data_IF_139985197760
#
_entry.id   IF_139985197760
#
_cell.length_a   1.000
_cell.length_b   1.000
_cell.length_c   1.000
_cell.angle_alpha   90.00
_cell.angle_beta   90.00
_cell.angle_gamma   90.00
#
_symmetry.space_group_name_H-M   'P 1'
#
loop_
_entity.id
_entity.type
_entity.pdbx_description
1 polymer ?
#
# COMPACT_ATOMS: atom_id res chain seq x y z
N UNK A 1 3.22 -80.45 -1.49
CA UNK A 1 4.08 -78.57 -1.18
C UNK A 1 2.99 -78.15 -1.56
N UNK A 2 2.33 -77.36 -0.24
CA UNK A 2 1.45 -76.14 -0.61
C UNK A 2 1.79 -74.87 -1.24
N UNK A 3 1.34 -74.87 -2.51
CA UNK A 3 1.39 -73.70 -3.55
C UNK A 3 1.68 -72.69 -2.06
N UNK A 4 3.03 -71.46 -2.23
CA UNK A 4 2.71 -70.48 -1.70
C UNK A 4 2.23 -69.35 -2.27
N UNK A 5 1.09 -68.70 -2.15
CA UNK A 5 0.56 -67.20 -2.59
C UNK A 5 1.34 -66.41 -3.28
N UNK A 6 1.43 -66.39 -4.60
CA UNK A 6 2.36 -65.33 -5.16
C UNK A 6 1.89 -63.97 -4.90
N UNK A 7 2.20 -63.10 -3.98
CA UNK A 7 2.54 -62.05 -3.77
C UNK A 7 2.63 -60.93 -4.52
N UNK A 8 1.27 -60.08 -4.85
CA UNK A 8 1.45 -59.31 -6.10
C UNK A 8 2.41 -57.79 -5.84
N UNK A 9 4.00 -58.04 -6.39
CA UNK A 9 4.85 -57.20 -6.40
C UNK A 9 4.22 -55.41 -6.72
N UNK A 10 3.98 -54.92 -5.89
CA UNK A 10 3.74 -53.24 -6.31
C UNK A 10 4.97 -52.28 -6.54
N UNK A 11 4.06 -51.68 -7.34
CA UNK A 11 5.23 -51.03 -8.46
C UNK A 11 5.27 -50.04 -7.77
N UNK A 12 6.83 -49.71 -7.69
CA UNK A 12 7.15 -48.22 -7.40
C UNK A 12 6.24 -46.99 -7.62
N UNK A 13 5.51 -46.81 -9.06
CA UNK A 13 4.68 -45.84 -9.25
C UNK A 13 3.43 -46.13 -8.53
N UNK A 14 2.96 -47.42 -8.02
CA UNK A 14 1.77 -47.28 -7.10
C UNK A 14 2.43 -47.28 -5.75
N UNK A 15 3.31 -47.61 -5.53
CA UNK A 15 3.59 -47.04 -3.90
C UNK A 15 3.62 -45.23 -4.16
N UNK A 16 4.27 -44.49 -5.10
CA UNK A 16 4.54 -42.87 -4.88
C UNK A 16 2.87 -42.63 -5.00
N UNK A 17 2.10 -43.16 -6.04
CA UNK A 17 0.62 -42.32 -5.92
C UNK A 17 0.20 -42.59 -4.42
N UNK A 18 0.24 -44.00 -4.01
CA UNK A 18 -0.51 -44.14 -1.91
C UNK A 18 0.16 -42.76 -1.27
N UNK A 19 1.68 -42.55 -1.87
CA UNK A 19 2.35 -41.38 -0.56
C UNK A 19 1.68 -40.34 -1.00
N UNK A 20 1.97 -39.85 -2.11
CA UNK A 20 0.76 -38.84 -3.02
C UNK A 20 -0.26 -38.60 -2.36
N UNK A 21 -1.34 -39.68 -2.55
CA UNK A 21 -2.61 -39.53 -1.60
C UNK A 21 -2.29 -39.61 -0.23
N UNK A 22 -1.63 -40.14 0.44
CA UNK A 22 -1.81 -40.09 2.00
C UNK A 22 -1.12 -38.76 2.53
N UNK A 23 -0.38 -38.30 1.54
CA UNK A 23 0.60 -36.56 2.12
C UNK A 23 -0.94 -35.81 1.65
N UNK A 24 -1.78 -35.52 0.57
CA UNK A 24 -2.78 -34.82 0.48
C UNK A 24 -4.21 -35.25 1.84
N UNK A 25 -4.33 -36.56 1.93
CA UNK A 25 -5.29 -36.82 3.14
C UNK A 25 -4.80 -36.12 4.32
N UNK A 26 -3.64 -36.05 4.53
CA UNK A 26 -2.94 -35.23 5.99
C UNK A 26 -3.03 -34.07 5.44
N UNK A 27 -3.21 -33.98 4.74
CA UNK A 27 -3.18 -31.93 4.62
C UNK A 27 -4.42 -30.95 4.26
N UNK A 28 -5.64 -32.21 3.82
CA UNK A 28 -7.17 -31.98 4.13
C UNK A 28 -7.60 -32.08 5.46
N UNK A 29 -7.07 -33.52 6.37
CA UNK A 29 -7.45 -33.55 7.64
C UNK A 29 -6.55 -32.43 8.56
N UNK A 30 -5.31 -31.81 7.82
CA UNK A 30 -5.07 -30.29 9.08
C UNK A 30 -5.54 -29.77 8.32
N UNK A 31 -5.98 -28.88 7.18
CA UNK A 31 -6.73 -28.01 6.48
C UNK A 31 -7.90 -28.09 7.67
N UNK A 32 -8.76 -29.07 7.80
CA UNK A 32 -10.34 -29.05 8.42
C UNK A 32 -10.14 -28.78 9.89
N UNK A 33 -8.88 -29.69 10.49
CA UNK A 33 -8.72 -28.74 12.45
C UNK A 33 -8.59 -27.70 12.33
N UNK A 34 -7.81 -26.97 11.19
CA UNK A 34 -7.84 -25.72 11.25
C UNK A 34 -8.83 -24.95 11.23
N UNK A 35 -9.40 -25.37 10.24
CA UNK A 35 -11.12 -24.08 10.03
C UNK A 35 -12.16 -24.73 11.30
N UNK A 36 -11.85 -25.98 11.42
CA UNK A 36 -12.66 -26.24 12.92
C UNK A 36 -12.31 -25.21 14.36
N UNK A 37 -11.05 -25.09 14.39
CA UNK A 37 -10.49 -24.97 15.53
C UNK A 37 -10.70 -23.00 15.00
N UNK A 38 -10.73 -22.27 14.13
CA UNK A 38 -11.14 -20.93 13.62
C UNK A 38 -12.37 -20.61 13.64
N UNK A 39 -13.04 -21.58 13.17
CA UNK A 39 -15.04 -21.26 13.57
C UNK A 39 -15.37 -21.25 15.13
N UNK A 40 -14.77 -22.59 15.92
CA UNK A 40 -14.80 -22.29 17.13
C UNK A 40 -14.50 -20.98 18.50
N UNK A 41 -13.74 -20.69 17.60
CA UNK A 41 -13.20 -19.48 18.13
C UNK A 41 -13.56 -18.15 17.77
N UNK A 42 -14.06 -18.27 16.73
CA UNK A 42 -14.75 -17.27 16.49
C UNK A 42 -16.43 -17.30 17.17
N UNK A 43 -17.23 -18.58 17.42
CA UNK A 43 -18.02 -18.54 18.00
C UNK A 43 -18.17 -18.38 19.23
N UNK A 44 -17.10 -18.37 19.65
CA UNK A 44 -16.67 -18.04 20.96
C UNK A 44 -16.73 -16.56 21.36
N UNK A 45 -16.28 -16.08 20.44
CA UNK A 45 -15.95 -14.36 20.16
C UNK A 45 -17.53 -13.52 20.29
N UNK A 46 -17.89 -13.87 18.98
CA UNK A 46 -19.69 -13.61 18.75
C UNK A 46 -20.31 -14.20 20.36
N UNK A 47 -20.43 -15.13 20.43
CA UNK A 47 -21.24 -15.36 22.15
C UNK A 47 -20.56 -14.54 23.14
N UNK A 48 -19.36 -14.43 23.52
CA UNK A 48 -19.04 -13.21 24.52
C UNK A 48 -19.03 -11.91 24.28
N UNK A 49 -19.32 -11.35 22.92
CA UNK A 49 -19.44 -10.36 23.00
C UNK A 49 -20.78 -9.57 22.41
N UNK A 50 -21.52 -10.88 21.97
CA UNK A 50 -23.03 -10.89 21.76
C UNK A 50 -23.80 -11.36 22.33
N UNK A 51 -24.09 -11.38 23.86
CA UNK A 51 -25.06 -12.86 24.12
C UNK A 51 -26.43 -12.51 23.60
N UNK A 52 -27.10 -14.04 23.13
CA UNK A 52 -28.25 -13.58 22.51
C UNK A 52 -28.06 -13.48 20.88
N UNK A 53 -27.05 -13.38 20.40
CA UNK A 53 -26.46 -12.24 19.40
C UNK A 53 -26.86 -10.69 19.13
N UNK A 54 -26.33 -10.10 20.02
CA UNK A 54 -26.41 -8.74 19.93
C UNK A 54 -27.89 -8.16 19.85
N UNK A 55 -27.64 -6.38 19.38
CA UNK A 55 -28.95 -5.73 19.89
C UNK A 55 -29.26 -5.69 18.52
N UNK A 56 -28.64 -5.95 17.37
CA UNK A 56 -28.78 -6.01 16.26
C UNK A 56 -29.70 -7.44 15.45
N UNK A 57 -29.53 -8.20 15.90
CA UNK A 57 -30.18 -9.62 15.82
C UNK A 57 -30.97 -9.66 16.86
N UNK A 58 -31.26 -9.10 17.83
CA UNK A 58 -32.59 -9.53 18.98
C UNK A 58 -33.67 -8.28 17.78
N UNK A 59 -32.93 -7.10 17.38
CA UNK A 59 -33.73 -6.61 16.72
C UNK A 59 -34.52 -7.04 15.53
N UNK A 60 -33.81 -7.33 14.86
CA UNK A 60 -34.24 -8.20 13.70
C UNK A 60 -34.94 -9.61 13.72
N UNK A 61 -34.49 -10.30 14.74
CA UNK A 61 -35.27 -11.35 15.19
C UNK A 61 -36.47 -11.43 16.05
N UNK A 62 -37.09 -9.85 16.70
CA UNK A 62 -38.23 -9.07 16.63
C UNK A 62 -39.10 -9.11 15.63
N UNK A 63 -38.66 -8.44 14.96
CA UNK A 63 -38.93 -8.20 13.46
C UNK A 63 -39.60 -9.49 13.10
N UNK A 64 -39.02 -10.34 12.50
CA UNK A 64 -38.91 -11.81 12.14
C UNK A 64 -40.53 -11.80 12.54
N UNK A 65 -40.38 -12.02 13.93
CA UNK A 65 -41.71 -12.75 14.99
C UNK A 65 -42.63 -11.73 14.64
N UNK A 66 -42.68 -11.06 14.15
CA UNK A 66 -44.11 -10.28 13.92
C UNK A 66 -44.76 -10.72 12.53
N UNK A 67 -45.59 -11.66 12.76
CA UNK A 67 -45.98 -12.56 11.77
C UNK A 67 -46.92 -11.64 10.54
N UNK A 68 -46.74 -12.84 9.20
CA UNK A 68 -47.31 -12.21 8.54
C UNK A 68 -48.62 -12.89 8.52
N UNK A 69 -50.12 -11.77 8.11
CA UNK A 69 -50.73 -12.30 8.47
C UNK A 69 -51.62 -12.86 7.26
N UNK A 70 -52.05 -14.64 8.24
CA UNK A 70 -52.65 -15.53 7.98
C UNK A 70 -54.40 -15.87 7.75
N UNK A 71 -54.73 -14.79 8.77
CA UNK A 71 -55.84 -14.83 8.53
C UNK A 71 -56.72 -13.14 8.12
N UNK A 72 -57.90 -13.16 8.11
CA UNK A 72 -58.51 -11.68 7.91
C UNK A 72 -58.59 -11.07 8.86
N UNK A 73 -58.65 -11.39 10.24
CA UNK A 73 -58.37 -10.63 11.64
C UNK A 73 -56.90 -10.33 11.90
N UNK A 74 -56.16 -11.31 11.38
CA UNK A 74 -54.67 -10.74 11.35
C UNK A 74 -54.66 -9.76 10.55
N UNK A 75 -54.65 -9.87 9.09
CA UNK A 75 -54.94 -8.56 8.34
C UNK A 75 -55.32 -7.24 9.11
N UNK A 76 -56.36 -7.32 9.89
CA UNK A 76 -57.04 -5.89 10.03
C UNK A 76 -56.19 -5.46 11.90
N UNK A 77 -56.16 -6.65 12.14
CA UNK A 77 -54.96 -6.04 13.28
C UNK A 77 -53.32 -5.59 12.64
N UNK A 78 -53.02 -6.17 11.57
CA UNK A 78 -51.75 -5.56 11.25
C UNK A 78 -52.06 -3.76 10.03
N UNK A 79 -53.13 -4.17 9.23
CA UNK A 79 -53.86 -2.67 9.13
C UNK A 79 -53.75 -1.16 10.47
N UNK A 80 -54.26 -2.26 11.45
CA UNK A 80 -54.24 -1.22 13.07
C UNK A 80 -52.83 -0.31 13.26
N UNK A 81 -52.03 -1.79 13.57
CA UNK A 81 -50.54 -1.88 13.59
C UNK A 81 -49.37 -1.47 13.11
N UNK A 82 -49.75 -1.39 11.59
CA UNK A 82 -48.63 -1.39 10.54
C UNK A 82 -47.95 -2.52 10.01
N UNK A 83 -47.92 -2.55 8.69
CA UNK A 83 -46.84 -3.41 8.46
C UNK A 83 -45.61 -3.56 8.88
N UNK A 84 -44.37 -4.35 9.05
CA UNK A 84 -43.27 -4.08 9.36
C UNK A 84 -42.87 -2.96 8.22
N UNK A 85 -42.81 -1.70 8.11
CA UNK A 85 -42.17 -0.33 6.93
C UNK A 85 -40.88 -1.04 6.43
N UNK A 86 -40.21 -0.76 5.35
CA UNK A 86 -39.11 -0.91 4.84
C UNK A 86 -37.96 -0.16 6.01
N UNK A 87 -36.86 -0.63 6.26
CA UNK A 87 -36.01 -0.34 6.74
C UNK A 87 -34.87 0.94 6.21
N UNK A 88 -35.52 2.30 5.80
CA UNK A 88 -35.51 3.35 5.16
C UNK A 88 -34.95 4.46 6.09
N UNK A 89 -34.30 5.99 5.41
CA UNK A 89 -34.21 7.10 6.64
C UNK A 89 -34.11 6.34 8.15
N UNK A 90 -34.60 7.09 8.91
CA UNK A 90 -34.00 7.31 10.28
C UNK A 90 -34.28 5.75 10.79
N UNK A 91 -34.89 4.91 10.19
CA UNK A 91 -34.74 3.85 10.64
C UNK A 91 -33.68 2.79 10.13
N UNK A 92 -33.47 3.11 8.86
CA UNK A 92 -31.98 2.54 8.59
C UNK A 92 -30.76 3.20 9.36
N UNK A 93 -30.83 4.47 9.86
CA UNK A 93 -29.82 5.39 10.96
C UNK A 93 -29.70 4.55 11.91
N UNK A 94 -31.08 4.69 12.73
CA UNK A 94 -30.90 3.30 13.84
C UNK A 94 -30.86 2.01 13.96
N UNK A 95 -31.18 1.42 12.47
CA UNK A 95 -29.67 0.24 12.43
C UNK A 95 -28.98 0.05 12.35
N UNK A 96 -28.10 0.65 11.74
CA UNK A 96 -26.38 1.15 11.68
C UNK A 96 -26.08 1.42 12.68
N UNK A 97 -26.52 2.57 13.68
CA UNK A 97 -25.97 2.44 14.86
C UNK A 97 -26.02 1.53 15.79
N UNK A 98 -27.17 0.72 15.94
CA UNK A 98 -27.34 -0.93 16.61
C UNK A 98 -25.74 -1.62 16.58
N UNK A 99 -26.08 -1.94 15.17
CA UNK A 99 -25.02 -2.78 14.05
C UNK A 99 -23.35 -2.18 14.68
N UNK A 100 -23.09 -0.79 14.50
CA UNK A 100 -21.76 -0.08 15.36
C UNK A 100 -21.48 -0.62 16.81
N UNK A 101 -22.45 -0.54 17.84
CA UNK A 101 -22.55 -0.94 19.08
C UNK A 101 -21.99 -2.48 19.19
N UNK A 102 -22.59 -3.43 18.29
CA UNK A 102 -22.73 -4.37 18.38
C UNK A 102 -21.19 -4.78 17.62
N UNK A 103 -20.46 -4.02 16.79
CA UNK A 103 -19.53 -3.95 16.47
C UNK A 103 -18.22 -3.65 16.95
N UNK A 104 -18.33 -2.46 18.11
CA UNK A 104 -17.51 -2.13 18.86
C UNK A 104 -17.78 -3.17 19.99
N UNK A 105 -18.66 -3.74 20.69
CA UNK A 105 -18.77 -4.83 21.47
C UNK A 105 -17.66 -6.20 21.07
N UNK A 106 -17.64 -6.57 19.84
CA UNK A 106 -16.99 -7.74 19.15
C UNK A 106 -15.32 -7.01 19.45
N UNK A 107 -14.93 -5.90 19.36
CA UNK A 107 -13.53 -5.31 18.80
C UNK A 107 -13.07 -4.92 20.50
N UNK A 108 -14.00 -4.82 21.01
CA UNK A 108 -13.81 -4.70 22.86
C UNK A 108 -13.50 -6.36 23.62
N UNK A 109 -14.03 -7.46 23.30
CA UNK A 109 -14.11 -8.80 23.48
C UNK A 109 -13.22 -9.38 22.86
N UNK A 110 -12.71 -9.05 21.90
CA UNK A 110 -11.79 -9.66 21.20
C UNK A 110 -10.26 -8.71 21.57
N UNK A 111 -10.10 -7.97 21.67
CA UNK A 111 -9.06 -6.73 21.79
C UNK A 111 -8.59 -6.49 20.47
N UNK A 112 -9.67 -6.33 19.37
CA UNK A 112 -9.67 -6.01 18.23
C UNK A 112 -9.52 -4.54 17.84
N UNK A 113 -8.89 -4.13 16.65
CA UNK A 113 -9.26 -2.75 15.71
C UNK A 113 -11.02 -3.07 15.38
N UNK A 114 -11.24 -2.14 15.65
CA UNK A 114 -13.00 -1.84 14.99
C UNK A 114 -13.32 -2.35 13.54
N UNK A 115 -12.10 -2.30 12.46
CA UNK A 115 -12.15 -2.74 11.14
C UNK A 115 -12.36 -4.71 11.24
N UNK A 116 -11.26 -4.68 11.78
CA UNK A 116 -11.54 -6.20 12.13
C UNK A 116 -12.40 -6.75 12.86
N UNK A 117 -13.52 -6.15 13.95
CA UNK A 117 -14.03 -7.02 14.00
C UNK A 117 -15.77 -6.84 13.11
N UNK A 118 -15.50 -5.23 11.90
CA UNK A 118 -16.46 -5.93 11.12
C UNK A 118 -16.25 -7.35 10.10
N UNK A 119 -14.67 -7.58 9.82
CA UNK A 119 -14.52 -9.18 9.30
C UNK A 119 -15.12 -10.44 9.98
N UNK A 120 -14.69 -10.06 11.52
CA UNK A 120 -15.42 -11.03 12.18
C UNK A 120 -16.79 -11.26 12.28
N UNK A 121 -17.43 -10.26 11.93
CA UNK A 121 -18.99 -10.56 11.60
C UNK A 121 -19.47 -10.73 10.37
N UNK A 122 -18.53 -10.17 9.30
CA UNK A 122 -18.86 -10.63 8.07
C UNK A 122 -18.79 -12.05 8.72
N UNK A 123 -17.53 -12.60 8.91
CA UNK A 123 -16.95 -14.27 8.75
C UNK A 123 -18.16 -15.08 9.76
N UNK A 124 -18.78 -14.82 10.48
CA UNK A 124 -20.28 -14.74 11.16
C UNK A 124 -21.08 -15.07 10.77
N UNK A 125 -21.90 -14.19 10.07
CA UNK A 125 -22.79 -14.20 8.98
C UNK A 125 -22.37 -15.38 8.21
N UNK A 126 -21.25 -15.26 7.64
CA UNK A 126 -21.14 -16.65 6.22
C UNK A 126 -21.57 -17.97 6.97
N UNK A 127 -20.50 -18.25 8.21
CA UNK A 127 -20.21 -19.67 8.94
C UNK A 127 -21.55 -19.47 9.50
N UNK A 128 -22.91 -19.04 9.17
CA UNK A 128 -24.47 -19.25 10.31
C UNK A 128 -24.11 -19.41 11.08
N UNK A 129 -22.88 -18.49 11.86
CA UNK A 129 -23.15 -18.15 13.43
C UNK A 129 -24.43 -17.41 13.80
N UNK A 130 -24.43 -16.07 13.45
CA UNK A 130 -25.04 -14.90 13.40
C UNK A 130 -26.35 -15.37 11.97
N UNK A 131 -27.48 -14.52 12.04
CA UNK A 131 -28.52 -14.44 11.02
C UNK A 131 -29.22 -15.65 11.00
N UNK A 132 -29.19 -16.59 12.02
CA UNK A 132 -30.25 -17.63 12.06
C UNK A 132 -31.38 -16.89 12.73
N UNK A 133 -32.88 -17.44 12.32
CA UNK A 133 -34.26 -17.03 12.61
C UNK A 133 -34.59 -15.43 12.36
N UNK A 134 -33.88 -14.79 10.91
CA UNK A 134 -34.40 -13.68 10.59
C UNK A 134 -34.64 -14.00 9.51
N UNK A 135 -35.47 -12.50 8.51
CA UNK A 135 -35.75 -12.88 7.11
C UNK A 135 -35.04 -12.52 6.37
N UNK A 136 -34.82 -13.45 5.15
CA UNK A 136 -34.07 -12.69 4.38
C UNK A 136 -33.97 -11.79 3.66
N UNK A 137 -34.29 -10.52 3.51
CA UNK A 137 -34.44 -8.89 3.49
C UNK A 137 -33.77 -8.58 5.02
N UNK A 138 -33.98 -9.16 5.73
CA UNK A 138 -32.88 -8.90 6.34
C UNK A 138 -31.57 -8.93 6.76
N UNK A 139 -31.17 -10.50 6.77
CA UNK A 139 -30.06 -10.69 6.21
C UNK A 139 -29.44 -9.74 5.03
N UNK A 140 -29.82 -9.73 4.00
CA UNK A 140 -29.09 -8.82 2.96
C UNK A 140 -29.00 -7.72 3.34
N UNK A 141 -29.63 -6.60 4.02
CA UNK A 141 -29.61 -5.79 4.66
C UNK A 141 -28.69 -5.25 5.51
N UNK A 142 -28.32 -6.24 6.81
CA UNK A 142 -27.38 -7.09 7.39
C UNK A 142 -26.01 -6.68 6.60
N UNK A 143 -26.48 -7.27 5.39
CA UNK A 143 -24.82 -7.81 4.98
C UNK A 143 -24.53 -6.78 4.44
N UNK A 144 -25.26 -5.94 3.60
CA UNK A 144 -25.01 -4.34 2.71
C UNK A 144 -24.44 -3.20 3.44
N UNK A 145 -24.48 -3.37 5.22
CA UNK A 145 -24.43 -2.49 5.95
C UNK A 145 -22.93 -3.08 6.39
N UNK A 146 -22.83 -4.01 6.58
CA UNK A 146 -21.38 -4.90 7.19
C UNK A 146 -20.48 -4.46 5.95
N UNK A 147 -20.98 -4.68 5.38
CA UNK A 147 -20.16 -4.70 3.35
C UNK A 147 -19.99 -3.06 3.67
N UNK A 148 -20.49 -2.59 3.45
CA UNK A 148 -20.46 -0.92 3.45
C UNK A 148 -19.72 -0.24 4.99
N UNK A 149 -19.28 -0.84 5.75
CA UNK A 149 -18.18 -0.54 6.71
C UNK A 149 -16.85 -1.46 6.68
N UNK A 150 -16.64 -1.93 5.93
CA UNK A 150 -15.66 -2.96 5.46
C UNK A 150 -14.42 -1.92 5.12
N UNK A 151 -13.26 -2.60 4.96
CA UNK A 151 -12.10 -1.51 4.51
C UNK A 151 -12.08 -1.83 2.67
N UNK A 152 -12.74 -2.70 2.51
CA UNK A 152 -12.81 -3.13 1.05
C UNK A 152 -13.59 -2.35 -0.36
N UNK A 153 -14.45 -1.39 1.06
CA UNK A 153 -15.21 -0.25 0.30
C UNK A 153 -14.40 0.91 0.17
N UNK A 154 -12.85 1.26 0.88
CA UNK A 154 -12.10 2.41 0.76
C UNK A 154 -11.01 1.81 -0.21
N UNK A 155 -10.99 0.84 -0.53
CA UNK A 155 -10.39 0.20 -1.90
C UNK A 155 -11.23 0.33 -3.20
N UNK A 156 -12.18 -0.36 -3.36
CA UNK A 156 -12.67 0.22 -4.39
C UNK A 156 -13.43 1.37 -4.82
N UNK A 157 -13.61 2.48 -3.76
CA UNK A 157 -13.08 3.66 -3.73
C UNK A 157 -12.18 4.73 -4.77
N UNK A 158 -11.44 4.13 -4.10
CA UNK A 158 -10.11 4.78 -4.74
C UNK A 158 -9.46 3.79 -5.44
N UNK A 159 -10.14 3.16 -6.37
CA UNK A 159 -10.19 1.94 -7.79
C UNK A 159 -8.17 1.35 -6.78
N UNK A 160 -7.72 0.89 -6.03
CA UNK A 160 -7.15 0.41 -5.27
C UNK A 160 -7.24 -1.45 -5.21
N UNK A 161 -5.89 -1.87 -5.96
CA UNK A 161 -5.94 -3.44 -6.34
C UNK A 161 -5.56 -3.22 -4.79
N UNK A 162 -6.29 -4.61 -3.99
CA UNK A 162 -5.58 -5.65 -3.18
C UNK A 162 -4.39 -6.65 -3.56
N UNK A 163 -3.21 -6.32 -2.91
CA UNK A 163 -2.23 -7.31 -3.27
C UNK A 163 -0.97 -7.28 -2.23
N UNK A 164 -0.30 -8.16 -2.02
CA UNK A 164 0.56 -7.83 -0.76
C UNK A 164 1.35 -6.58 -0.09
N UNK A 165 1.28 -5.69 -1.44
CA UNK A 165 1.85 -4.99 -1.72
C UNK A 165 0.90 -3.38 -0.84
N UNK A 166 -0.35 -3.73 -1.11
CA UNK A 166 -1.18 -2.34 -0.35
C UNK A 166 -1.99 -3.56 0.67
N UNK A 167 -2.42 -4.59 1.08
CA UNK A 167 -2.71 -5.13 1.88
C UNK A 167 -2.45 -3.82 3.67
N UNK A 168 -2.53 -3.91 4.53
CA UNK A 168 -2.62 -3.12 5.33
C UNK A 168 -1.25 -4.10 6.26
N UNK A 169 -0.72 -3.34 6.62
CA UNK A 169 0.77 -4.26 7.14
C UNK A 169 1.23 -3.67 8.66
N UNK A 170 0.10 -3.25 9.43
CA UNK A 170 0.28 -2.65 10.90
C UNK A 170 -1.00 -3.16 11.45
N UNK A 171 -0.84 -3.22 12.82
CA UNK A 171 -1.98 -3.18 13.42
C UNK A 171 -2.75 -2.19 13.62
N UNK A 172 -3.76 -1.89 12.69
CA UNK A 172 -4.41 0.03 13.04
C UNK A 172 -4.26 0.23 14.23
N UNK A 173 -3.97 -0.40 15.24
CA UNK A 173 -3.82 0.36 16.59
C UNK A 173 -3.33 1.62 16.86
N UNK A 174 -3.71 2.49 16.66
CA UNK A 174 -2.99 3.97 16.49
C UNK A 174 -2.50 4.32 18.23
N UNK A 175 -1.23 4.43 18.58
CA UNK A 175 -1.43 5.00 19.88
C UNK A 175 -1.59 6.37 20.83
N UNK A 176 -1.79 7.47 19.64
CA UNK A 176 -1.75 8.96 19.60
C UNK A 176 -2.96 9.22 18.67
N UNK A 177 -3.46 10.18 18.58
CA UNK A 177 -4.35 11.35 17.72
C UNK A 177 -3.31 11.68 16.94
N UNK A 178 -3.80 11.41 15.63
CA UNK A 178 -2.89 11.82 14.28
C UNK A 178 -2.60 13.79 14.63
N UNK A 179 -1.47 13.79 14.42
CA UNK A 179 -0.78 15.44 14.81
C UNK A 179 -0.53 15.97 13.03
N UNK A 180 -1.51 17.32 12.44
CA UNK A 180 -1.24 17.68 11.73
C UNK A 180 0.67 18.50 11.29
N UNK A 181 1.36 17.73 10.09
CA UNK A 181 2.46 18.04 10.44
C UNK A 181 3.06 19.32 9.44
N UNK A 182 1.76 19.18 8.28
CA UNK A 182 1.71 19.68 7.42
C UNK A 182 1.10 19.73 6.08
N UNK A 183 0.78 20.63 5.14
CA UNK A 183 0.36 20.64 3.89
C UNK A 183 0.83 21.48 2.97
N UNK A 184 0.98 20.33 2.30
CA UNK A 184 1.30 20.69 0.74
C UNK A 184 0.22 20.66 -0.18
N UNK A 185 0.28 21.06 -1.68
CA UNK A 185 -0.50 21.42 -2.34
C UNK A 185 -1.50 20.60 -2.80
N UNK A 186 -1.61 18.90 -2.57
CA UNK A 186 -2.62 18.25 -2.95
C UNK A 186 -2.79 17.91 -1.84
N UNK A 187 -2.18 17.47 -0.51
CA UNK A 187 -2.71 16.77 0.56
C UNK A 187 -2.40 17.34 1.93
N UNK A 188 -2.80 17.41 3.00
CA UNK A 188 -2.19 17.63 4.45
C UNK A 188 -1.86 16.42 4.93
N UNK A 189 -0.36 16.56 5.48
CA UNK A 189 0.19 15.13 6.30
C UNK A 189 0.27 15.38 7.61
N UNK A 190 -0.09 13.80 7.74
CA UNK A 190 0.34 13.71 9.39
C UNK A 190 1.18 13.25 10.16
N UNK A 191 1.65 13.77 11.18
CA UNK A 191 2.56 12.76 12.00
C UNK A 191 1.36 11.96 12.77
N UNK A 192 2.10 10.21 12.98
CA UNK A 192 1.23 9.34 13.86
C UNK A 192 2.10 8.02 13.97
N UNK A 193 1.78 7.82 15.34
CA UNK A 193 2.67 6.51 15.96
C UNK A 193 1.37 5.51 15.91
N UNK A 194 2.07 4.41 15.55
CA UNK A 194 1.82 2.80 15.01
C UNK A 194 2.06 2.05 15.60
N UNK A 195 2.16 0.85 15.44
CA UNK A 195 2.75 -0.53 16.00
C UNK A 195 2.70 -1.07 14.58
N UNK A 196 3.68 -1.64 14.38
CA UNK A 196 4.39 -3.02 13.41
C UNK A 196 3.87 -4.25 13.87
N UNK A 197 3.84 -5.25 13.05
CA UNK A 197 3.36 -6.72 12.93
C UNK A 197 3.62 -6.91 14.44
N UNK A 198 4.83 -6.80 14.53
CA UNK A 198 5.59 -7.14 15.86
C UNK A 198 5.70 -6.65 17.21
N UNK A 199 4.64 -5.67 16.93
CA UNK A 199 3.91 -5.22 18.43
C UNK A 199 4.96 -3.42 18.82
N UNK A 200 6.29 -3.15 17.99
CA UNK A 200 6.85 -2.31 18.22
C UNK A 200 6.36 -0.71 17.40
N UNK A 201 6.54 -0.17 18.43
CA UNK A 201 6.18 1.50 18.10
C UNK A 201 7.06 2.12 16.90
N UNK A 202 5.84 2.69 15.75
CA UNK A 202 7.24 3.84 15.18
C UNK A 202 6.65 4.76 14.91
N UNK A 203 7.11 5.63 14.93
CA UNK A 203 6.63 7.55 14.23
C UNK A 203 6.43 6.88 12.81
N UNK A 204 4.94 7.59 12.32
CA UNK A 204 5.50 7.79 10.68
C UNK A 204 4.86 8.91 10.19
N UNK A 205 4.74 8.97 8.87
CA UNK A 205 4.10 10.30 8.32
C UNK A 205 2.69 9.56 7.37
N UNK A 206 1.44 9.64 8.08
CA UNK A 206 0.52 9.92 6.83
C UNK A 206 0.01 10.57 6.13
N UNK A 207 -0.06 10.13 5.12
CA UNK A 207 -0.53 10.55 3.79
C UNK A 207 -2.25 10.27 3.38
N UNK A 208 -3.26 10.73 3.67
CA UNK A 208 -4.29 10.47 3.32
C UNK A 208 -4.53 10.45 1.47
N UNK A 209 -4.94 9.50 1.16
CA UNK A 209 -5.44 9.63 -0.18
C UNK A 209 -7.27 9.90 -0.61
N UNK A 210 -7.11 10.88 -1.65
CA UNK A 210 -8.43 11.29 -2.25
C UNK A 210 -9.02 10.51 -2.99
N UNK A 211 -10.62 10.22 -3.17
CA UNK A 211 -11.13 9.56 -4.23
C UNK A 211 -11.71 10.76 -5.42
N UNK A 212 -11.17 11.71 -4.77
CA UNK A 212 -11.72 12.96 -5.75
C UNK A 212 -10.95 13.79 -6.48
N UNK A 213 -10.85 13.82 -7.75
CA UNK A 213 -9.87 13.94 -8.54
C UNK A 213 -9.34 15.71 -8.11
N UNK A 214 -8.19 16.08 -8.11
CA UNK A 214 -7.62 17.54 -7.90
C UNK A 214 -8.06 18.34 -8.39
N UNK A 215 -8.39 19.14 -8.18
CA UNK A 215 -9.14 20.58 -8.57
C UNK A 215 -7.76 21.13 -9.79
N UNK A 216 -8.35 21.25 -11.27
CA UNK A 216 -7.45 21.22 -12.40
C UNK A 216 -6.92 22.45 -12.35
N UNK A 217 -6.91 23.49 -11.66
CA UNK A 217 -6.35 24.50 -11.12
C UNK A 217 -4.79 23.75 -10.10
N UNK A 218 -5.42 23.24 -8.89
CA UNK A 218 -4.13 22.23 -8.42
C UNK A 218 -3.65 21.37 -9.18
N UNK A 219 -3.65 20.85 -9.86
CA UNK A 219 -3.35 19.49 -10.42
C UNK A 219 -1.73 19.81 -11.01
N UNK A 220 -0.90 18.99 -10.67
CA UNK A 220 0.54 18.84 -10.53
C UNK A 220 1.00 18.62 -12.05
N UNK A 221 1.32 20.18 -12.34
CA UNK A 221 2.18 20.24 -13.60
C UNK A 221 3.11 19.53 -14.06
N UNK A 222 3.73 18.67 -12.87
CA UNK A 222 4.67 16.98 -13.39
C UNK A 222 3.90 16.87 -13.76
N UNK A 223 2.84 15.83 -12.87
CA UNK A 223 1.87 14.70 -13.18
C UNK A 223 1.59 15.17 -14.81
N UNK A 224 0.58 16.63 -15.15
CA UNK A 224 -0.14 16.17 -16.45
C UNK A 224 1.41 16.50 -17.67
N UNK A 225 2.12 16.93 -17.48
CA UNK A 225 3.35 16.66 -18.54
C UNK A 225 3.68 15.66 -18.91
N UNK A 226 4.00 14.69 -17.69
CA UNK A 226 4.07 13.52 -17.75
C UNK A 226 3.12 12.08 -18.21
N UNK A 227 1.78 12.50 -18.25
CA UNK A 227 1.01 11.75 -18.60
C UNK A 227 0.35 10.81 -17.79
N UNK A 228 0.60 11.52 -16.68
CA UNK A 228 -0.72 10.87 -15.63
C UNK A 228 -2.08 11.34 -15.67
N UNK A 229 -2.87 10.75 -15.61
CA UNK A 229 -3.73 10.68 -15.02
C UNK A 229 -4.58 11.71 -13.78
N UNK A 230 -5.33 13.11 -13.91
CA UNK A 230 -6.03 13.52 -13.21
C UNK A 230 -7.23 12.94 -12.65
N UNK A 231 -7.58 11.70 -13.24
CA UNK A 231 -9.02 11.32 -12.68
C UNK A 231 -9.03 9.93 -11.65
N UNK A 232 -7.31 9.43 -12.45
CA UNK A 232 -7.22 8.02 -11.89
C UNK A 232 -5.49 8.58 -11.54
N UNK A 233 -4.91 9.70 -11.10
CA UNK A 233 -3.31 9.34 -10.50
C UNK A 233 -3.08 8.54 -9.91
N UNK A 234 -3.42 7.33 -9.14
CA UNK A 234 -3.08 5.88 -8.53
C UNK A 234 -1.19 6.88 -7.75
N UNK A 235 -1.32 7.76 -7.27
CA UNK A 235 -0.44 8.23 -6.07
C UNK A 235 0.10 6.88 -5.21
N UNK A 236 -0.80 6.05 -4.55
CA UNK A 236 -0.65 5.20 -3.52
C UNK A 236 0.24 4.30 -4.34
N UNK A 237 -0.43 3.57 -5.75
CA UNK A 237 0.19 2.63 -6.42
C UNK A 237 1.92 3.30 -7.21
N UNK A 238 1.91 4.60 -7.51
CA UNK A 238 3.31 5.18 -8.05
C UNK A 238 4.54 4.97 -6.32
N UNK A 239 4.02 5.54 -5.68
CA UNK A 239 5.14 5.45 -4.19
C UNK A 239 5.37 3.95 -3.80
N UNK A 240 4.25 2.57 -4.29
CA UNK A 240 4.57 1.22 -3.77
C UNK A 240 4.94 0.77 -5.23
N UNK A 241 5.30 1.64 -6.23
CA UNK A 241 5.93 0.77 -7.31
C UNK A 241 7.55 1.42 -6.89
N UNK A 242 8.05 2.29 -6.71
CA UNK A 242 9.13 3.17 -6.77
C UNK A 242 9.78 2.63 -5.46
N UNK A 243 8.57 1.97 -4.36
CA UNK A 243 9.59 1.39 -2.93
C UNK A 243 9.54 -0.17 -3.84
N UNK A 244 8.94 -0.82 -4.31
CA UNK A 244 9.60 -1.96 -5.30
C UNK A 244 10.25 -1.66 -6.10
N UNK A 245 10.58 -0.95 -6.78
CA UNK A 245 12.26 -0.72 -7.54
C UNK A 245 13.18 -0.90 -7.08
N UNK A 246 12.86 0.57 -5.76
CA UNK A 246 14.60 0.67 -4.90
C UNK A 246 14.67 -0.68 -4.18
N UNK A 247 13.88 -1.51 -3.77
CA UNK A 247 13.96 -2.89 -3.06
C UNK A 247 14.80 -3.85 -4.29
N UNK A 248 14.32 -3.86 -5.40
CA UNK A 248 14.61 -4.78 -6.40
C UNK A 248 16.16 -4.76 -6.78
N UNK A 249 16.56 -3.29 -6.83
CA UNK A 249 17.72 -2.53 -6.96
C UNK A 249 19.05 -2.54 -5.86
N UNK A 250 18.36 -3.01 -4.30
CA UNK A 250 18.88 -2.86 -3.20
C UNK A 250 19.44 -1.40 -2.56
N UNK A 251 18.67 -0.56 -3.12
CA UNK A 251 18.91 1.26 -3.41
C UNK A 251 17.81 1.55 -2.13
N UNK A 252 18.42 1.42 -0.86
CA UNK A 252 17.79 2.20 0.43
C UNK A 252 18.03 4.04 0.97
N UNK A 253 17.53 3.90 -0.59
CA UNK A 253 17.22 5.86 -0.87
C UNK A 253 15.94 6.53 -1.08
N UNK A 254 14.58 5.80 -0.65
CA UNK A 254 13.51 5.88 -0.60
C UNK A 254 12.97 5.45 0.24
N UNK A 255 11.87 6.70 0.97
CA UNK A 255 11.00 6.41 2.14
C UNK A 255 10.43 4.59 2.03
N UNK A 256 10.63 3.76 3.05
CA UNK A 256 9.30 2.65 3.21
C UNK A 256 8.44 3.27 3.62
N UNK A 257 7.09 2.45 2.30
CA UNK A 257 5.54 2.95 2.40
C UNK A 257 4.63 2.10 2.33
N UNK A 258 3.45 2.10 2.85
CA UNK A 258 2.51 1.28 2.72
C UNK A 258 0.92 1.58 2.95
N UNK A 259 0.42 0.73 2.47
CA UNK A 259 -1.06 1.76 2.32
C UNK A 259 -1.34 1.31 4.23
N UNK A 260 -1.90 2.08 4.70
CA UNK A 260 -2.72 1.69 5.68
C UNK A 260 -4.69 2.61 6.24
N UNK A 261 -5.41 1.90 6.72
CA UNK A 261 -6.25 2.86 7.59
C UNK A 261 -5.61 3.63 8.57
N UNK A 262 -6.48 4.81 8.59
CA UNK A 262 -6.01 5.96 9.90
C UNK A 262 -7.27 6.64 10.27
N UNK A 263 -7.60 6.56 11.34
CA UNK A 263 -8.45 7.15 11.74
C UNK A 263 -8.04 8.67 11.89
N UNK A 264 -8.96 9.72 11.65
CA UNK A 264 -8.45 11.05 11.03
C UNK A 264 -9.64 11.57 12.28
N UNK A 265 -10.41 11.00 12.62
CA UNK A 265 -11.68 11.83 12.99
C UNK A 265 -12.08 10.88 14.63
N UNK A 266 -13.53 10.93 15.05
CA UNK A 266 -13.60 9.95 15.99
C UNK A 266 -14.70 9.29 15.41
N UNK A 267 -14.89 8.44 14.19
CA UNK A 267 -15.46 7.66 13.60
C UNK A 267 -14.82 6.45 13.15
N UNK A 268 -14.58 5.51 14.02
CA UNK A 268 -13.67 4.10 14.09
C UNK A 268 -14.05 3.57 12.55
N UNK A 269 -15.20 3.40 12.13
CA UNK A 269 -15.86 2.80 11.22
C UNK A 269 -16.21 3.49 10.28
N UNK A 270 -15.40 4.81 9.52
CA UNK A 270 -14.63 5.33 8.89
C UNK A 270 -13.35 6.06 9.25
N UNK A 271 -12.63 5.22 8.55
CA UNK A 271 -11.12 5.89 8.66
C UNK A 271 -10.81 6.43 7.02
N UNK A 272 -9.65 7.16 7.50
CA UNK A 272 -8.94 7.42 6.14
C UNK A 272 -8.14 6.81 5.81
N UNK A 273 -7.83 6.14 4.14
CA UNK A 273 -6.69 4.98 3.86
C UNK A 273 -6.01 5.95 3.29
N UNK A 274 -4.46 5.31 3.35
CA UNK A 274 -3.87 6.61 3.34
C UNK A 274 -2.32 5.71 3.31
N UNK A 275 -1.51 6.55 2.42
CA UNK A 275 -0.13 5.96 2.50
C UNK A 275 0.63 5.94 4.17
N UNK A 276 1.00 5.09 4.61
CA UNK A 276 2.23 5.51 5.69
C UNK A 276 3.47 5.23 5.52
N UNK A 277 4.16 6.13 5.90
CA UNK A 277 5.71 6.60 5.13
C UNK A 277 6.46 6.75 6.49
N UNK A 278 7.68 5.56 6.79
CA UNK A 278 8.66 6.34 7.47
C UNK A 278 8.73 7.62 7.77
N UNK A 279 9.48 8.15 9.06
CA UNK A 279 10.03 10.02 8.96
C UNK A 279 11.23 9.55 8.15
N UNK A 280 11.70 10.35 7.12
CA UNK A 280 13.05 10.50 6.47
C UNK A 280 14.08 11.47 7.35
N UNK A 281 14.75 10.18 7.71
CA UNK A 281 16.01 11.05 8.88
C UNK A 281 16.53 12.35 8.59
N UNK A 282 17.25 13.01 9.02
CA UNK A 282 18.74 14.22 9.11
C UNK A 282 17.65 15.55 8.19
N UNK A 283 17.95 16.24 7.41
CA UNK A 283 17.96 17.42 6.98
C UNK A 283 17.40 17.40 5.34
N UNK A 284 16.38 18.29 4.91
CA UNK A 284 16.23 17.96 3.55
C UNK A 284 17.88 18.76 2.79
N UNK A 285 18.01 18.48 1.43
CA UNK A 285 19.23 18.78 0.75
C UNK A 285 19.12 20.16 0.96
N UNK A 286 18.13 21.06 0.76
CA UNK A 286 18.23 22.74 0.70
C UNK A 286 18.72 23.12 2.29
N UNK A 287 19.02 22.33 3.30
CA UNK A 287 19.26 22.83 4.55
C UNK A 287 20.73 22.40 4.65
N UNK A 288 21.31 21.91 4.27
CA UNK A 288 22.77 20.98 3.65
C UNK A 288 23.42 22.01 3.52
N UNK A 289 24.95 21.92 4.54
CA UNK A 289 26.04 22.34 3.29
C UNK A 289 26.44 21.52 2.47
N UNK A 290 27.38 22.80 1.84
CA UNK A 290 28.22 22.09 0.49
C UNK A 290 29.35 21.45 1.26
N UNK A 291 29.90 21.47 2.34
CA UNK A 291 30.98 20.71 2.90
C UNK A 291 30.03 19.31 2.72
N UNK A 292 28.61 18.89 3.75
CA UNK A 292 27.86 17.60 3.84
C UNK A 292 27.89 17.10 2.15
N UNK A 293 27.52 17.64 0.82
CA UNK A 293 27.15 17.55 -0.54
C UNK A 293 28.37 16.75 -0.55
N UNK A 294 29.82 17.43 -0.23
CA UNK A 294 31.06 16.87 -1.14
C UNK A 294 31.68 15.29 0.04
N UNK A 295 30.58 14.92 0.59
CA UNK A 295 30.96 13.95 1.47
C UNK A 295 31.08 12.35 0.27
N UNK A 296 32.01 11.31 0.32
CA UNK A 296 32.21 10.61 -0.18
C UNK A 296 30.55 9.58 -0.20
N UNK A 297 30.06 9.55 0.77
CA UNK A 297 29.49 8.71 1.09
C UNK A 297 28.04 9.01 0.85
N UNK A 298 28.05 10.49 1.00
CA UNK A 298 26.65 11.42 0.58
C UNK A 298 26.47 11.34 -1.01
N UNK A 299 27.76 11.35 -1.56
CA UNK A 299 27.71 11.28 -2.80
C UNK A 299 27.45 9.81 -3.62
N UNK A 300 27.65 8.72 -2.62
CA UNK A 300 27.20 7.65 -3.51
C UNK A 300 25.41 7.29 -3.17
N UNK A 301 25.21 7.65 -2.15
CA UNK A 301 24.17 7.49 -1.91
C UNK A 301 22.83 8.82 -2.45
N UNK A 302 23.29 10.14 -2.76
CA UNK A 302 22.38 11.07 -3.71
C UNK A 302 22.60 10.07 -5.58
N UNK A 303 23.56 9.54 -5.81
CA UNK A 303 23.52 8.90 -7.12
C UNK A 303 22.66 7.77 -7.22
N UNK A 304 22.53 7.12 -5.76
CA UNK A 304 21.65 5.89 -5.80
C UNK A 304 20.24 6.32 -5.93
N UNK A 305 19.85 7.44 -5.74
CA UNK A 305 18.37 8.32 -6.06
C UNK A 305 18.59 8.80 -6.84
N UNK A 306 19.49 9.34 -7.58
CA UNK A 306 19.34 10.21 -9.06
C UNK A 306 19.03 8.64 -10.10
N UNK A 307 19.78 7.83 -10.12
CA UNK A 307 19.69 6.72 -10.83
C UNK A 307 17.97 6.08 -10.56
N UNK A 308 18.06 5.68 -9.42
CA UNK A 308 16.37 5.48 -9.25
C UNK A 308 15.19 6.61 -9.79
N UNK A 309 15.69 7.91 -9.74
CA UNK A 309 14.57 8.72 -10.07
C UNK A 309 14.68 8.53 -12.09
N UNK A 310 15.52 8.41 -12.70
CA UNK A 310 15.99 8.15 -14.06
C UNK A 310 15.15 6.87 -14.51
N UNK A 311 15.25 6.01 -13.83
CA UNK A 311 14.83 4.85 -14.17
C UNK A 311 12.70 4.58 -13.68
N UNK A 312 12.37 5.50 -12.85
CA UNK A 312 10.90 5.58 -11.95
C UNK A 312 10.67 6.85 -13.44
N UNK A 313 10.88 7.83 -13.47
CA UNK A 313 11.13 9.09 -14.04
C UNK A 313 10.46 9.96 -13.58
N UNK A 314 10.94 10.28 -11.91
CA UNK A 314 10.42 11.34 -10.82
C UNK A 314 10.66 12.61 -11.64
N UNK A 315 9.96 13.74 -12.07
CA UNK A 315 10.26 14.46 -12.46
C UNK A 315 9.46 15.84 -11.24
N UNK A 316 9.79 15.70 -10.36
CA UNK A 316 9.22 16.77 -9.23
C UNK A 316 10.54 16.51 -8.55
N UNK A 317 11.45 15.79 -8.08
CA UNK A 317 12.71 15.75 -7.36
C UNK A 317 13.71 17.08 -7.38
N UNK A 318 13.07 17.81 -6.35
CA UNK A 318 13.48 18.73 -5.95
C UNK A 318 14.36 18.62 -4.58
N UNK A 319 15.10 19.57 -4.20
CA UNK A 319 15.92 19.70 -2.68
C UNK A 319 15.37 19.42 -1.18
N UNK A 320 14.05 20.01 -1.48
CA UNK A 320 12.76 19.63 -0.34
C UNK A 320 12.47 18.02 -0.36
N UNK A 321 12.70 17.34 -1.42
CA UNK A 321 11.87 16.21 -1.61
C UNK A 321 12.89 14.80 -1.57
N UNK A 322 13.89 15.15 -0.72
CA UNK A 322 15.13 14.62 -0.09
C UNK A 322 15.87 14.64 0.91
N UNK A 323 16.10 13.36 1.72
CA UNK A 323 16.77 13.74 3.45
C UNK A 323 17.83 13.51 3.32
N UNK A 324 18.92 14.24 4.08
CA UNK A 324 20.67 13.63 4.08
C UNK A 324 20.54 13.40 5.50
N UNK A 325 21.16 11.99 6.17
CA UNK A 325 21.07 12.35 7.36
C UNK A 325 23.17 11.62 7.53
N UNK A 326 23.69 12.02 8.09
CA UNK A 326 24.97 11.46 8.46
C UNK A 326 24.82 10.95 9.70
N UNK A 327 25.48 9.52 10.02
CA UNK A 327 25.53 9.43 11.52
C UNK A 327 26.75 9.86 11.97
N UNK A 328 27.15 9.67 13.26
CA UNK A 328 28.24 9.74 14.06
C UNK A 328 29.79 8.92 13.77
N UNK A 329 28.85 8.14 13.11
CA UNK A 329 30.16 7.43 12.28
C UNK A 329 30.45 7.35 11.11
N UNK A 330 29.93 8.41 10.26
CA UNK A 330 30.20 8.78 9.17
C UNK A 330 29.40 8.07 7.99
N UNK A 331 28.40 7.26 8.68
CA UNK A 331 27.35 6.74 7.24
C UNK A 331 26.39 7.58 6.93
N UNK A 332 26.56 7.30 5.51
CA UNK A 332 25.15 8.44 4.99
C UNK A 332 24.18 7.79 4.82
N UNK A 333 22.39 8.24 4.93
CA UNK A 333 21.57 7.44 4.52
C UNK A 333 20.96 8.84 3.38
N UNK A 334 21.02 8.41 2.48
CA UNK A 334 20.24 9.64 1.86
C UNK A 334 18.59 8.74 1.35
N UNK A 335 17.28 10.14 1.96
CA UNK A 335 15.77 9.25 1.66
C UNK A 335 14.75 10.26 0.84
N UNK A 336 14.61 9.97 -0.16
CA UNK A 336 13.93 10.19 -1.04
C UNK A 336 12.27 9.94 -0.68
N UNK A 337 11.38 11.18 -0.90
CA UNK A 337 10.14 11.05 -0.33
C UNK A 337 9.09 11.69 -1.73
N UNK A 338 8.04 11.83 -1.63
CA UNK A 338 7.37 12.76 -2.75
C UNK A 338 6.86 11.68 -3.82
N UNK A 339 7.40 10.58 -4.22
CA UNK A 339 7.08 9.74 -5.34
C UNK A 339 6.02 9.90 -5.96
N UNK A 340 4.86 10.82 -5.75
CA UNK A 340 3.49 10.98 -6.11
C UNK A 340 3.32 11.25 -8.10
N UNK A 341 4.66 11.82 -8.71
CA UNK A 341 4.74 12.41 -10.36
C UNK A 341 5.63 11.20 -10.65
N UNK A 342 6.14 9.99 -10.44
CA UNK A 342 6.86 9.04 -10.91
C UNK A 342 5.87 8.11 -12.06
N UNK A 343 6.41 7.73 -12.82
CA UNK A 343 5.80 6.21 -13.70
C UNK A 343 5.31 7.09 -14.66
N UNK A 344 5.18 8.33 -15.25
CA UNK A 344 4.31 9.06 -16.11
C UNK A 344 4.92 8.40 -17.39
N UNK A 345 3.46 8.17 -18.37
CA UNK A 345 3.91 7.52 -19.60
C UNK A 345 4.58 8.44 -20.93
N UNK A 346 4.37 9.40 -20.63
CA UNK A 346 4.68 10.10 -22.00
C UNK A 346 6.39 10.21 -21.27
N UNK A 347 7.33 10.17 -20.24
CA UNK A 347 8.50 10.42 -20.12
C UNK A 347 9.02 8.97 -20.64
N UNK A 348 9.88 8.46 -21.84
CA UNK A 348 9.98 7.47 -22.51
C UNK A 348 11.46 7.32 -22.00
N UNK A 349 12.35 8.54 -22.25
CA UNK A 349 14.00 8.86 -22.60
C UNK A 349 14.39 8.85 -20.83
N UNK A 350 15.17 8.76 -20.20
CA UNK A 350 15.99 8.44 -19.07
C UNK A 350 15.99 9.67 -18.05
N UNK A 351 16.24 10.83 -19.08
CA UNK A 351 16.57 12.12 -19.15
C UNK A 351 15.78 13.45 -19.36
N UNK A 352 14.42 12.53 -19.53
CA UNK A 352 13.53 13.74 -20.14
C UNK A 352 12.79 14.24 -19.29
N UNK A 353 12.81 13.64 -17.55
CA UNK A 353 12.87 14.66 -16.61
C UNK A 353 13.53 15.94 -16.22
N UNK A 354 14.42 16.09 -17.11
CA UNK A 354 15.27 17.91 -17.20
C UNK A 354 14.13 18.63 -17.45
N UNK A 355 14.71 19.82 -16.75
CA UNK A 355 13.80 21.32 -16.45
C UNK A 355 14.27 21.69 -18.27
N UNK A 356 13.42 22.58 -18.93
CA UNK A 356 13.65 22.84 -20.21
C UNK A 356 13.12 24.56 -20.12
N UNK A 357 14.43 25.39 -19.95
CA UNK A 357 13.95 26.68 -19.45
C UNK A 357 13.24 27.41 -20.79
N UNK A 358 13.18 27.10 -22.13
CA UNK A 358 12.82 27.64 -23.25
C UNK A 358 11.24 26.95 -23.04
N UNK A 359 10.74 25.84 -22.35
CA UNK A 359 9.29 25.62 -22.22
C UNK A 359 8.54 26.27 -21.16
N UNK A 360 8.05 27.02 -20.81
CA UNK A 360 7.40 27.55 -19.48
C UNK A 360 7.41 26.57 -18.40
N UNK A 361 6.37 25.78 -18.64
CA UNK A 361 5.22 24.32 -18.01
C UNK A 361 6.53 23.51 -17.70
N UNK A 362 7.69 23.15 -18.52
CA UNK A 362 8.64 22.28 -18.17
C UNK A 362 9.45 22.75 -17.21
N UNK A 363 9.74 23.96 -16.98
CA UNK A 363 10.61 24.84 -16.22
C UNK A 363 10.11 23.96 -14.67
N UNK A 364 8.75 23.60 -14.24
CA UNK A 364 8.53 22.51 -13.01
C UNK A 364 9.03 21.70 -12.87
N UNK A 365 9.99 21.14 -13.85
CA UNK A 365 10.99 20.04 -13.45
C UNK A 365 12.24 20.09 -13.00
N UNK A 366 12.08 18.66 -12.27
CA UNK A 366 13.20 18.96 -11.33
C UNK A 366 14.36 17.91 -11.49
N UNK A 367 14.24 16.86 -13.07
CA UNK A 367 15.38 15.98 -12.98
C UNK A 367 16.61 16.39 -13.06
N UNK A 368 17.60 16.10 -13.69
CA UNK A 368 18.76 16.09 -14.21
C UNK A 368 19.17 15.26 -15.26
N UNK A 369 20.09 15.73 -16.22
CA UNK A 369 21.10 14.52 -17.37
C UNK A 369 21.38 13.23 -16.61
N UNK A 370 21.72 12.55 -17.49
CA UNK A 370 21.98 11.28 -16.76
C UNK A 370 23.50 11.50 -15.87
N UNK A 371 23.42 10.57 -14.77
CA UNK A 371 25.45 11.02 -14.21
C UNK A 371 26.42 10.61 -14.85
N UNK A 372 27.25 11.59 -15.15
CA UNK A 372 28.61 11.43 -15.91
C UNK A 372 29.13 10.35 -15.24
N UNK A 373 28.99 9.31 -14.12
CA UNK A 373 30.14 8.74 -13.41
C UNK A 373 28.96 7.91 -12.79
N UNK A 374 29.05 6.40 -12.44
CA UNK A 374 28.34 5.30 -11.59
C UNK A 374 29.50 4.82 -10.89
N UNK A 375 28.87 3.90 -9.52
CA UNK A 375 30.02 3.19 -9.30
C UNK A 375 29.57 1.46 -9.81
N UNK A 376 30.66 0.26 -9.70
CA UNK A 376 30.56 -0.75 -9.82
C UNK A 376 29.03 -1.44 -8.95
N UNK A 377 28.94 -0.92 -8.02
CA UNK A 377 27.49 -1.57 -7.24
C UNK A 377 26.62 -1.29 -8.17
N UNK A 378 26.36 -0.13 -8.13
CA UNK A 378 25.05 0.35 -8.99
C UNK A 378 24.94 -0.20 -10.35
N UNK A 379 25.89 -0.11 -11.10
CA UNK A 379 26.01 -0.50 -12.48
C UNK A 379 25.54 -2.01 -12.72
N UNK A 380 26.02 -3.32 -11.24
CA UNK A 380 25.86 -4.27 -11.48
C UNK A 380 24.47 -4.49 -11.00
N UNK A 381 23.75 -3.35 -9.80
CA UNK A 381 22.40 -4.01 -9.33
C UNK A 381 21.46 -3.53 -10.84
N UNK A 382 21.95 -2.39 -11.57
CA UNK A 382 20.92 -2.02 -12.62
C UNK A 382 21.09 -2.69 -14.11
N UNK A 383 22.57 -3.57 -14.04
CA UNK A 383 22.55 -3.94 -15.22
C UNK A 383 21.66 -5.73 -15.34
N UNK A 384 21.75 -5.94 -13.79
CA UNK A 384 21.13 -7.03 -13.14
C UNK A 384 19.77 -7.35 -13.82
N UNK A 385 18.78 -6.19 -13.87
CA UNK A 385 17.16 -6.45 -13.53
C UNK A 385 17.27 -6.73 -15.49
N UNK A 386 16.25 -7.72 -15.22
CA UNK A 386 15.46 -7.71 -17.01
C UNK A 386 13.84 -6.85 -16.97
N UNK A 387 13.30 -6.80 -18.14
CA UNK A 387 12.61 -6.26 -18.48
C UNK A 387 11.29 -7.13 -17.93
N UNK A 388 11.12 -8.96 -17.46
CA UNK A 388 10.29 -9.06 -17.11
C UNK A 388 10.56 -9.24 -15.18
N UNK A 389 11.28 -8.87 -15.06
CA UNK A 389 11.06 -8.09 -13.70
C UNK A 389 10.64 -6.41 -13.27
N UNK A 390 10.84 -5.77 -14.31
CA UNK A 390 10.32 -4.61 -14.06
C UNK A 390 8.28 -4.63 -14.51
N UNK A 391 8.18 -5.54 -15.57
CA UNK A 391 6.95 -5.93 -15.72
C UNK A 391 6.43 -6.87 -14.35
N UNK A 392 6.82 -7.45 -13.65
CA UNK A 392 6.70 -8.04 -12.41
C UNK A 392 6.27 -7.25 -11.12
N UNK A 393 7.16 -6.58 -11.29
CA UNK A 393 7.04 -5.28 -9.90
C UNK A 393 5.53 -4.37 -10.48
N UNK A 394 5.81 -4.38 -11.35
CA UNK A 394 4.88 -2.99 -11.95
C UNK A 394 3.09 -3.22 -12.81
N UNK A 395 3.27 -4.10 -13.08
CA UNK A 395 1.44 -4.74 -13.63
C UNK A 395 0.78 -4.93 -12.72
N UNK A 396 0.67 -4.63 -11.27
CA UNK A 396 0.04 -4.62 -10.73
C UNK A 396 -0.75 -3.06 -9.86
N UNK A 397 0.24 -2.66 -10.14
CA UNK A 397 0.30 -1.24 -9.69
C UNK A 397 0.19 0.19 -10.85
N UNK A 398 0.55 0.06 -12.24
CA UNK A 398 0.23 0.95 -13.06
C UNK A 398 0.19 0.16 -14.76
N UNK A 399 -0.77 1.15 -15.11
CA UNK A 399 -0.87 0.84 -16.82
C UNK A 399 -0.26 -0.05 -18.14
N UNK A 400 -0.56 -0.52 -18.90
CA UNK A 400 0.64 -0.85 -19.84
C UNK A 400 1.38 -0.29 -20.52
N UNK A 401 0.65 1.13 -20.80
CA UNK A 401 1.62 2.16 -21.28
C UNK A 401 2.95 3.16 -20.20
N UNK A 402 1.99 3.18 -18.85
CA UNK A 402 3.38 2.85 -18.00
C UNK A 402 4.65 2.50 -17.58
N UNK A 403 4.09 1.24 -17.46
CA UNK A 403 5.27 -0.07 -17.69
C UNK A 403 5.86 -0.30 -19.10
N UNK A 404 5.12 0.23 -20.04
CA UNK A 404 6.32 0.36 -21.55
C UNK A 404 7.27 1.06 -21.39
N UNK A 405 6.82 2.19 -20.49
CA UNK A 405 7.58 3.83 -20.31
C UNK A 405 8.77 3.97 -19.39
N UNK A 406 8.50 2.88 -18.49
CA UNK A 406 10.01 2.36 -17.62
C UNK A 406 10.59 1.99 -18.31
N UNK A 407 10.24 0.58 -18.77
CA UNK A 407 10.92 -0.09 -19.42
C UNK A 407 12.15 0.66 -20.30
N UNK A 408 11.22 1.52 -21.05
CA UNK A 408 12.25 1.99 -22.32
C UNK A 408 12.91 3.18 -21.73
N UNK A 409 12.75 3.89 -20.40
CA UNK A 409 13.93 4.33 -19.54
C UNK A 409 14.51 3.59 -18.80
N UNK A 410 14.92 2.02 -18.42
CA UNK A 410 15.53 1.36 -17.84
C UNK A 410 16.50 1.07 -19.40
N UNK A 411 16.02 0.62 -20.47
CA UNK A 411 16.53 0.09 -21.26
C UNK A 411 17.95 1.36 -22.05
N UNK A 412 17.41 2.85 -21.44
CA UNK A 412 18.22 4.06 -22.16
C UNK A 412 19.39 4.56 -20.52
N UNK A 413 19.03 4.00 -19.70
CA UNK A 413 19.55 3.97 -18.42
C UNK A 413 20.89 3.18 -18.31
N UNK A 414 20.44 1.80 -18.91
CA UNK A 414 20.89 0.59 -19.14
C UNK A 414 22.56 0.90 -20.01
N UNK A 415 21.93 1.68 -21.40
CA UNK A 415 23.11 1.75 -22.36
C UNK A 415 23.63 2.90 -21.77
N UNK A 416 23.52 3.49 -21.25
CA UNK A 416 24.41 4.92 -20.71
C UNK A 416 25.27 4.49 -19.71
N UNK A 417 24.89 3.30 -18.78
CA UNK A 417 25.90 2.59 -17.89
C UNK A 417 26.86 1.62 -18.43
N UNK A 418 26.60 0.96 -19.86
CA UNK A 418 27.51 0.54 -20.60
C UNK A 418 28.56 1.51 -21.40
N UNK A 419 28.15 2.67 -21.56
CA UNK A 419 28.96 3.79 -22.41
C UNK A 419 29.80 4.31 -21.19
N UNK A 420 29.28 4.37 -20.38
CA UNK A 420 30.56 5.07 -18.72
C UNK A 420 31.47 3.78 -18.45
N UNK A 421 30.76 2.60 -18.62
CA UNK A 421 31.84 1.57 -18.47
C UNK A 421 32.98 1.37 -19.43
N UNK A 422 32.58 1.72 -20.65
CA UNK A 422 33.62 2.19 -21.86
C UNK A 422 34.53 2.66 -21.89
N UNK A 423 33.87 3.90 -21.02
CA UNK A 423 35.15 5.31 -20.99
C UNK A 423 35.37 5.35 -20.08
N UNK A 424 35.55 4.52 -18.73
CA UNK A 424 36.10 4.17 -17.76
C UNK A 424 35.98 5.05 -16.76
N UNK A 425 34.31 5.57 -16.59
CA UNK A 425 33.99 6.38 -15.73
C UNK A 425 32.43 5.30 -15.23
N UNK A 426 33.07 4.43 -14.91
CA UNK A 426 32.47 3.55 -13.59
C UNK A 426 33.52 3.09 -12.69
N UNK A 427 33.38 4.12 -12.06
CA UNK A 427 34.07 3.90 -10.88
C UNK A 427 34.05 2.74 -9.24
N UNK A 428 35.21 2.75 -8.44
CA UNK A 428 34.96 2.06 -7.50
C UNK A 428 34.19 2.13 -6.42
N UNK A 429 33.32 1.62 -5.26
CA UNK A 429 32.61 2.47 -4.33
C UNK A 429 33.34 3.82 -3.14
N UNK A 430 34.87 3.38 -3.08
CA UNK A 430 35.61 4.13 -2.16
C UNK A 430 36.07 5.64 -3.10
N UNK A 431 35.89 5.69 -4.15
CA UNK A 431 36.50 6.60 -5.24
C UNK A 431 35.73 7.70 -5.30
N UNK A 432 34.01 7.67 -4.59
CA UNK A 432 33.53 8.51 -4.87
C UNK A 432 34.09 10.22 -3.93
N UNK A 433 35.51 10.33 -3.46
CA UNK A 433 35.98 10.97 -2.60
C UNK A 433 37.11 11.54 -3.16
N UNK A 434 37.42 11.48 -4.83
CA UNK A 434 38.35 11.88 -5.66
C UNK A 434 37.98 13.28 -6.26
N UNK A 435 38.79 13.98 -5.82
CA UNK A 435 38.47 15.47 -6.74
C UNK A 435 37.99 14.93 -8.18
N UNK A 436 39.02 14.34 -9.21
CA UNK A 436 38.09 14.20 -10.56
C UNK A 436 37.13 13.84 -10.74
N UNK A 437 36.37 12.77 -9.49
CA UNK A 437 34.94 12.39 -9.55
C UNK A 437 33.89 13.52 -9.17
N UNK A 438 34.35 14.35 -8.26
CA UNK A 438 33.62 15.28 -7.87
C UNK A 438 33.55 16.55 -8.70
N UNK A 439 34.51 16.30 -9.36
CA UNK A 439 34.40 17.76 -10.65
C UNK A 439 33.60 17.64 -11.62
N UNK A 440 33.34 16.37 -11.93
CA UNK A 440 32.64 15.87 -13.46
C UNK A 440 30.80 16.24 -12.60
N UNK A 441 30.86 16.48 -11.89
CA UNK A 441 29.14 16.48 -10.95
C UNK A 441 28.89 18.07 -11.00
N UNK A 442 27.78 18.38 -11.87
CA UNK A 442 27.56 19.68 -12.85
C UNK A 442 26.01 20.29 -12.20
N UNK A 443 25.55 21.27 -12.38
CA UNK A 443 24.07 21.43 -12.01
C UNK A 443 23.11 20.55 -13.10
N UNK A 444 23.66 20.68 -14.10
CA UNK A 444 23.08 19.86 -15.64
C UNK A 444 22.87 18.52 -15.35
N UNK A 445 24.12 17.73 -14.37
CA UNK A 445 24.09 16.06 -14.80
C UNK A 445 23.70 15.37 -13.41
N UNK A 446 23.68 16.32 -12.42
CA UNK A 446 23.78 15.68 -11.17
C UNK A 446 22.68 16.33 -9.48
N UNK A 447 22.24 16.24 -8.98
CA UNK A 447 21.32 16.47 -7.89
C UNK A 447 22.68 17.20 -7.16
N UNK A 448 23.66 16.51 -6.81
CA UNK A 448 24.81 16.87 -6.19
C UNK A 448 25.36 18.61 -6.62
N UNK A 449 25.50 18.58 -7.73
CA UNK A 449 26.32 19.69 -8.56
C UNK A 449 25.05 20.85 -8.32
N UNK A 450 23.66 20.66 -8.63
CA UNK A 450 22.72 21.49 -8.57
C UNK A 450 22.73 21.83 -7.53
N UNK A 451 22.54 21.18 -6.33
CA UNK A 451 22.39 21.31 -4.82
C UNK A 451 23.72 22.86 -4.07
N UNK A 452 24.85 21.87 -4.82
CA UNK A 452 25.72 22.86 -4.66
C UNK A 452 26.07 24.18 -5.22
N UNK A 453 25.34 24.47 -5.91
CA UNK A 453 25.14 25.99 -6.15
C UNK A 453 24.43 26.97 -5.63
N UNK A 454 23.21 26.26 -4.66
CA UNK A 454 22.32 27.16 -3.66
C UNK A 454 22.80 27.37 -2.44
N UNK A 455 23.92 26.15 -2.21
CA UNK A 455 24.07 25.87 -0.36
C UNK A 455 25.55 26.46 0.08
#
# INVERSE_FOLDING_TARGET
MPQRPSVPRQTLGALLAKERNQEQAAKAEQAQLVKQARRQALTQLMHTALPDGGKTMKRLRARAARVQPVTVADRWQMIRKGAPQPMQGERRMAFEALLRSDLMAIADAGQLDPLVAVDKMAEALDEAILGQGILASDRQLLDDVVNGLSIDRLYTRLNLKMTDDTMPAFTNAQEQAPRELGAGRSNTVYEVQIRNTDGTAMNAVFKPLSHEPPDPEEWSVVARLTGISREDPQTAMRNLATVAYARKLGFHVIVDTRVAPINLGQDPFNPALGLIMERAPGKPAEEVDASMLAQAKVCAEVMKLQLLDHLTGEADRHDKNYFIHVESDGRAKVTGIDNDNCFGAELTAPDAAQPDLEHPQRRAFHGTALPPVADTEMERAILALTEEDIRSLLQDKLNDAEVAAAIQRYQGVRQHLIGLRNAGLVIEPHDWGRADVQQRLTPENSYLGREREYA
#
